data_IF_334198184881
#
_entry.id   IF_334198184881
#
_cell.length_a   1.000
_cell.length_b   1.000
_cell.length_c   1.000
_cell.angle_alpha   90.00
_cell.angle_beta   90.00
_cell.angle_gamma   90.00
#
_symmetry.space_group_name_H-M   'P 1'
#
loop_
_entity.id
_entity.type
_entity.pdbx_description
1 polymer ?
#
# COMPACT_ATOMS: atom_id res chain seq x y z
N UNK A 1 -2.39 27.01 -7.88
CA UNK A 1 -3.35 26.53 -7.68
C UNK A 1 -3.05 24.68 -7.41
N UNK A 2 -2.78 24.69 -5.74
CA UNK A 2 -2.50 23.07 -6.06
C UNK A 2 -4.03 22.10 -6.53
N UNK A 3 -4.21 21.03 -7.32
CA UNK A 3 -4.78 20.30 -7.75
C UNK A 3 -4.95 19.25 -6.18
N UNK A 4 -5.78 19.90 -5.23
CA UNK A 4 -5.61 19.37 -4.09
C UNK A 4 -6.55 17.48 -3.86
N UNK A 5 -5.50 16.72 -4.06
CA UNK A 5 -5.14 15.78 -3.59
C UNK A 5 -6.45 15.12 -2.79
N UNK A 6 -7.52 15.28 -2.94
CA UNK A 6 -8.36 14.57 -1.59
C UNK A 6 -8.38 12.69 -1.27
N UNK A 7 -7.62 12.83 0.10
CA UNK A 7 -7.74 11.11 0.34
C UNK A 7 -8.96 10.49 0.56
N UNK A 8 -8.85 9.52 0.31
CA UNK A 8 -9.59 8.40 0.40
C UNK A 8 -10.53 8.00 1.69
N UNK A 9 -11.66 8.05 1.68
CA UNK A 9 -12.41 7.70 2.86
C UNK A 9 -11.97 8.00 4.20
N UNK A 10 -11.57 9.53 4.32
CA UNK A 10 -10.75 9.86 5.20
C UNK A 10 -11.85 9.89 6.45
N UNK A 11 -13.42 10.50 6.31
CA UNK A 11 -13.57 10.19 7.35
C UNK A 11 -14.45 8.52 7.91
N UNK A 12 -14.07 7.88 7.34
CA UNK A 12 -14.53 6.14 7.42
C UNK A 12 -12.87 5.56 8.44
N UNK A 13 -12.17 6.14 7.89
CA UNK A 13 -10.79 5.68 8.79
C UNK A 13 -10.33 6.36 10.24
N UNK A 14 -10.93 7.75 9.56
CA UNK A 14 -10.85 8.44 11.29
C UNK A 14 -12.21 8.09 12.24
N UNK A 15 -13.02 7.65 11.77
CA UNK A 15 -14.49 6.59 12.82
C UNK A 15 -13.99 5.34 12.60
N UNK A 16 -12.72 4.73 12.11
CA UNK A 16 -12.25 3.66 12.77
C UNK A 16 -11.13 3.64 13.51
N UNK A 17 -10.22 4.63 13.23
CA UNK A 17 -8.85 4.66 14.44
C UNK A 17 -9.56 5.67 15.24
N UNK A 18 -10.74 6.23 16.02
CA UNK A 18 -11.23 7.37 16.69
C UNK A 18 -9.85 7.89 17.21
N UNK A 19 -9.14 8.43 16.61
CA UNK A 19 -8.05 9.69 17.35
C UNK A 19 -8.68 10.85 18.26
N UNK A 20 -8.39 10.70 19.12
CA UNK A 20 -8.31 11.63 20.39
C UNK A 20 -7.28 12.60 20.66
N UNK A 21 -7.38 13.97 21.12
CA UNK A 21 -6.60 14.36 22.05
C UNK A 21 -5.50 13.84 22.67
N UNK A 22 -4.33 13.97 22.48
CA UNK A 22 -2.90 13.38 23.19
C UNK A 22 -2.75 12.01 22.37
N UNK A 23 -3.39 11.49 21.66
CA UNK A 23 -3.19 9.80 21.04
C UNK A 23 -1.95 10.08 20.57
N UNK A 24 -1.16 9.24 20.39
CA UNK A 24 -0.78 8.26 18.98
C UNK A 24 -0.43 7.61 18.00
N UNK A 25 -0.67 8.01 17.47
CA UNK A 25 -0.94 7.41 15.95
C UNK A 25 0.40 7.31 14.66
N UNK A 26 0.40 6.37 14.09
CA UNK A 26 1.57 5.59 13.02
C UNK A 26 0.11 5.91 11.75
N UNK A 27 0.89 6.49 10.97
CA UNK A 27 0.35 6.68 9.64
C UNK A 27 1.94 5.75 8.37
N UNK A 28 1.28 4.67 8.13
CA UNK A 28 2.57 3.53 7.69
C UNK A 28 2.90 3.81 6.28
N UNK A 29 2.06 4.46 5.48
CA UNK A 29 1.85 5.26 4.04
C UNK A 29 1.42 6.52 4.12
N UNK A 30 2.50 7.61 4.63
CA UNK A 30 2.27 8.84 4.84
C UNK A 30 2.24 9.59 3.16
N UNK A 31 2.20 9.19 2.01
CA UNK A 31 2.00 9.90 0.85
C UNK A 31 2.89 11.42 1.24
N UNK A 32 1.55 12.39 0.82
CA UNK A 32 1.73 13.94 0.62
C UNK A 32 1.06 13.92 2.45
N UNK A 33 0.69 13.46 3.06
CA UNK A 33 0.04 13.32 4.34
C UNK A 33 -1.05 14.05 4.37
N UNK A 34 -1.99 13.73 3.20
CA UNK A 34 -3.44 14.41 3.33
C UNK A 34 -4.85 13.42 4.88
N UNK A 35 -4.03 12.23 5.39
CA UNK A 35 -4.53 11.29 6.24
C UNK A 35 -3.80 11.74 7.44
N UNK A 36 -2.44 12.08 7.58
CA UNK A 36 -1.67 12.39 8.59
C UNK A 36 -1.95 13.83 9.12
N UNK A 37 -2.72 14.90 7.90
CA UNK A 37 -3.00 15.87 8.46
C UNK A 37 -4.38 15.95 9.30
N UNK A 38 -5.35 15.46 8.60
CA UNK A 38 -7.01 14.73 9.30
C UNK A 38 -6.78 14.25 10.50
N UNK A 39 -5.64 13.11 10.95
CA UNK A 39 -5.41 12.73 12.03
C UNK A 39 -4.89 13.72 13.06
N UNK A 40 -3.38 14.48 12.62
CA UNK A 40 -3.31 15.20 13.58
C UNK A 40 -4.22 16.30 14.12
N UNK A 41 -5.39 17.24 12.89
CA UNK A 41 -6.22 17.71 13.36
C UNK A 41 -7.41 17.21 14.87
N UNK A 42 -6.87 16.13 14.92
CA UNK A 42 -7.83 15.90 16.26
C UNK A 42 -7.18 15.34 17.29
N UNK A 43 -5.39 14.95 17.18
CA UNK A 43 -4.85 14.37 18.27
C UNK A 43 -3.72 15.58 18.92
N UNK A 44 -3.56 16.76 18.50
CA UNK A 44 -2.70 18.04 18.75
C UNK A 44 -3.64 18.90 19.79
N UNK A 45 -3.13 19.39 20.97
CA UNK A 45 -1.65 19.38 20.68
C UNK A 45 -0.53 18.84 21.56
N UNK A 46 -1.05 17.63 22.10
CA UNK A 46 -0.56 16.49 22.85
C UNK A 46 -0.45 15.73 22.27
N UNK A 47 -1.22 15.18 21.37
CA UNK A 47 -0.59 14.06 20.62
C UNK A 47 0.37 13.74 19.59
N UNK A 48 0.52 12.43 18.75
CA UNK A 48 2.11 12.66 18.02
C UNK A 48 1.61 11.29 16.96
N UNK A 49 1.66 11.76 15.85
CA UNK A 49 1.95 11.29 14.56
C UNK A 49 3.35 10.72 14.11
N UNK A 50 3.42 9.28 13.77
CA UNK A 50 4.92 9.21 13.47
C UNK A 50 4.09 8.55 12.09
N UNK A 51 4.64 9.34 10.78
CA UNK A 51 4.52 8.85 9.86
C UNK A 51 5.76 8.31 8.84
N UNK A 52 5.55 7.07 8.19
CA UNK A 52 6.22 6.69 7.28
C UNK A 52 6.27 6.68 5.97
N UNK A 53 6.92 7.00 5.00
CA UNK A 53 7.11 6.67 3.56
C UNK A 53 8.55 6.51 2.87
N UNK A 54 7.99 4.80 1.79
CA UNK A 54 8.98 4.67 0.83
C UNK A 54 9.80 6.09 0.03
N UNK A 55 8.93 6.72 -0.01
CA UNK A 55 9.19 7.64 -0.91
C UNK A 55 9.51 8.76 -0.54
N UNK A 56 10.90 9.35 -0.60
CA UNK A 56 11.36 10.75 -0.05
C UNK A 56 10.79 11.88 -0.70
N UNK A 57 10.38 11.75 -1.70
CA UNK A 57 9.84 12.76 -2.78
C UNK A 57 8.34 13.57 -2.59
N UNK A 58 7.67 12.43 -1.81
CA UNK A 58 6.33 12.20 -1.12
C UNK A 58 6.02 13.14 0.29
N UNK A 59 7.73 12.33 1.08
CA UNK A 59 7.59 12.82 2.21
C UNK A 59 8.27 14.29 2.48
N UNK A 60 8.63 15.16 1.53
CA UNK A 60 9.31 16.29 1.06
C UNK A 60 7.86 17.03 0.97
N UNK A 61 6.61 16.46 0.10
CA UNK A 61 5.52 17.30 0.17
C UNK A 61 5.09 17.14 1.64
N UNK A 62 4.89 16.01 2.22
CA UNK A 62 4.09 15.85 3.19
C UNK A 62 4.48 16.72 4.66
N UNK A 63 6.08 17.14 4.58
CA UNK A 63 6.75 18.05 5.61
C UNK A 63 6.65 19.32 5.35
N UNK A 64 5.97 19.72 4.30
CA UNK A 64 5.75 21.05 4.20
C UNK A 64 4.22 21.13 4.74
N UNK A 65 3.19 19.97 4.05
CA UNK A 65 1.80 20.35 4.10
C UNK A 65 1.31 20.37 6.06
N UNK A 66 2.08 19.19 6.71
CA UNK A 66 2.28 19.25 8.15
C UNK A 66 3.18 20.34 8.86
N UNK A 67 3.78 20.98 8.49
CA UNK A 67 4.88 21.93 8.97
C UNK A 67 4.31 22.49 10.32
N UNK A 68 3.03 23.15 10.12
CA UNK A 68 2.09 24.11 10.76
C UNK A 68 1.95 23.01 11.91
N UNK A 69 2.06 21.78 12.60
CA UNK A 69 1.80 20.74 13.78
C UNK A 69 3.24 20.66 14.28
N UNK A 70 4.15 20.82 14.12
CA UNK A 70 5.22 21.16 14.42
C UNK A 70 5.86 19.84 15.33
N UNK A 71 6.45 19.39 15.92
CA UNK A 71 6.87 18.42 16.67
C UNK A 71 5.86 16.79 17.19
N UNK A 72 4.30 17.57 16.91
CA UNK A 72 3.57 16.74 16.61
C UNK A 72 3.40 15.36 15.48
N UNK A 73 3.93 16.18 14.15
CA UNK A 73 4.43 15.56 13.37
C UNK A 73 6.18 14.89 13.24
N UNK A 74 6.16 13.73 13.06
CA UNK A 74 7.36 13.42 12.74
C UNK A 74 7.85 12.06 12.02
N UNK A 75 7.96 12.66 10.59
CA UNK A 75 8.22 11.78 9.51
C UNK A 75 9.05 11.25 9.33
N UNK A 76 9.17 10.09 8.67
CA UNK A 76 10.38 8.94 8.35
C UNK A 76 10.88 8.61 6.55
N UNK A 77 11.35 8.65 6.41
CA UNK A 77 11.95 7.82 5.17
C UNK A 77 12.46 6.68 5.57
N UNK A 78 11.31 5.64 5.57
CA UNK A 78 10.98 4.51 5.66
C UNK A 78 9.91 3.02 5.24
N UNK A 79 10.41 2.17 4.99
CA UNK A 79 9.24 1.26 4.10
C UNK A 79 8.73 0.75 5.89
N UNK A 80 7.28 0.03 5.19
CA UNK A 80 6.53 -0.04 6.51
C UNK A 80 6.81 -1.40 6.87
N UNK A 81 7.97 -2.16 6.57
CA UNK A 81 8.23 -3.31 7.32
C UNK A 81 9.20 -3.10 8.60
N UNK A 82 9.32 -1.83 8.18
CA UNK A 82 10.65 -1.19 9.86
C UNK A 82 9.75 -0.17 10.77
N UNK A 83 7.86 -0.29 10.76
CA UNK A 83 7.85 0.63 11.54
C UNK A 83 7.61 0.13 12.68
N UNK A 84 8.05 -0.83 13.41
CA UNK A 84 8.17 -1.28 15.13
C UNK A 84 9.29 -0.66 14.88
N UNK A 85 10.56 -1.07 13.97
CA UNK A 85 11.93 0.01 14.70
C UNK A 85 11.98 1.30 14.89
N UNK A 86 11.20 2.68 13.84
CA UNK A 86 10.65 3.82 13.89
C UNK A 86 10.27 3.74 14.93
N UNK A 87 9.16 3.24 15.25
CA UNK A 87 8.29 3.74 16.07
C UNK A 87 8.96 3.72 17.30
N UNK A 88 9.40 2.24 17.88
CA UNK A 88 10.61 2.10 19.38
C UNK A 88 11.29 3.29 19.18
N UNK A 89 12.02 3.74 17.68
CA UNK A 89 13.02 4.99 17.82
C UNK A 89 13.07 5.95 18.16
N UNK A 90 11.38 6.38 17.95
CA UNK A 90 10.97 7.37 17.82
C UNK A 90 10.14 7.98 19.68
N UNK A 91 10.52 6.55 20.21
CA UNK A 91 10.24 6.42 21.99
C UNK A 91 8.23 7.11 21.88
N UNK A 92 7.50 6.39 21.10
CA UNK A 92 6.27 6.45 21.16
C UNK A 92 5.31 5.27 21.15
N UNK A 93 5.94 4.00 21.33
CA UNK A 93 5.22 3.00 21.57
C UNK A 93 4.65 3.14 23.28
N UNK A 94 3.56 2.12 23.59
CA UNK A 94 2.68 1.68 22.56
C UNK A 94 1.71 2.83 21.94
N UNK A 95 1.33 2.57 20.89
CA UNK A 95 0.37 3.37 20.21
C UNK A 95 -0.83 2.80 19.85
N UNK A 96 -1.91 4.14 20.15
CA UNK A 96 -3.24 4.31 19.63
C UNK A 96 -3.96 3.77 18.42
N UNK A 97 -3.02 4.13 17.35
CA UNK A 97 -3.49 3.57 16.56
C UNK A 97 -2.52 3.63 14.84
N UNK A 98 -3.00 2.74 14.17
CA UNK A 98 -2.39 2.45 13.00
C UNK A 98 -2.80 2.58 11.59
N UNK A 99 -2.29 3.69 10.73
CA UNK A 99 -3.08 3.34 9.15
C UNK A 99 -1.89 2.85 8.02
N UNK A 100 -2.50 2.04 7.50
CA UNK A 100 -1.89 1.96 6.19
C UNK A 100 -2.92 2.08 4.97
N UNK A 101 -2.31 3.48 4.18
CA UNK A 101 -3.15 3.69 2.73
C UNK A 101 -2.52 3.07 2.03
N UNK A 102 -3.00 2.22 1.38
CA UNK A 102 -1.96 1.17 0.02
C UNK A 102 -1.85 1.47 -1.50
N UNK A 103 -1.25 1.47 -2.01
CA UNK A 103 -1.18 1.29 -3.45
C UNK A 103 0.10 2.97 -3.85
N UNK A 104 -0.77 3.78 -5.04
CA UNK A 104 0.47 4.55 -5.38
C UNK A 104 -0.26 5.74 -5.04
N UNK A 105 -0.14 7.30 -4.99
CA UNK A 105 -0.77 8.27 -4.97
C UNK A 105 -1.03 9.03 -6.20
N UNK A 106 -2.07 9.85 -6.86
CA UNK A 106 -2.06 10.29 -7.77
C UNK A 106 -0.67 11.45 -8.53
N UNK A 107 -0.19 11.84 -7.36
CA UNK A 107 1.44 12.38 -8.23
C UNK A 107 2.35 11.72 -8.48
N UNK A 108 2.73 10.81 -7.68
CA UNK A 108 3.38 9.74 -8.51
C UNK A 108 2.76 8.82 -9.90
N UNK A 109 1.62 8.26 -10.01
CA UNK A 109 1.58 8.24 -11.20
C UNK A 109 1.52 9.49 -12.25
N UNK A 110 1.50 10.66 -11.88
CA UNK A 110 1.77 11.91 -12.84
C UNK A 110 2.17 12.36 -13.11
N UNK A 111 3.56 11.60 -12.22
CA UNK A 111 5.25 11.83 -12.33
C UNK A 111 5.41 10.61 -13.64
N UNK A 112 5.68 11.13 -14.81
CA UNK A 112 5.67 10.45 -16.02
C UNK A 112 7.00 9.61 -16.07
N UNK A 113 7.65 10.28 -15.48
CA UNK A 113 9.19 9.64 -15.38
C UNK A 113 9.77 8.91 -14.82
N UNK A 114 8.87 8.12 -13.58
CA UNK A 114 9.13 6.96 -12.83
C UNK A 114 8.19 5.88 -13.65
N UNK A 115 7.61 6.09 -14.59
CA UNK A 115 7.04 4.38 -15.89
C UNK A 115 5.63 3.68 -14.82
N UNK A 116 5.17 4.80 -13.79
CA UNK A 116 4.07 3.86 -13.18
C UNK A 116 2.47 4.08 -13.89
N UNK A 117 2.60 5.01 -14.95
CA UNK A 117 1.42 5.18 -16.03
C UNK A 117 2.09 4.73 -17.23
N UNK A 118 1.06 4.65 -18.04
CA UNK A 118 1.20 4.20 -19.44
C UNK A 118 0.04 5.58 -20.51
N UNK A 119 0.10 6.57 -19.58
CA UNK A 119 -0.43 7.47 -20.44
C UNK A 119 0.25 8.34 -20.70
N UNK A 120 0.20 8.74 -22.07
CA UNK A 120 0.98 8.67 -23.59
C UNK A 120 2.01 10.20 -23.71
N UNK A 121 3.17 9.92 -23.17
CA UNK A 121 3.59 11.21 -23.92
C UNK A 121 4.65 11.16 -24.80
N UNK A 122 4.67 12.22 -25.77
CA UNK A 122 5.74 12.27 -26.62
C UNK A 122 7.02 11.42 -26.79
N UNK A 123 7.47 11.65 -25.91
CA UNK A 123 8.93 11.14 -24.84
C UNK A 123 8.99 9.99 -24.86
N UNK A 124 9.80 8.93 -24.93
CA UNK A 124 10.11 7.72 -23.91
C UNK A 124 10.41 7.68 -22.87
N UNK A 125 9.37 7.70 -22.25
CA UNK A 125 9.29 6.80 -20.63
C UNK A 125 10.25 5.80 -19.86
N UNK A 126 11.02 5.97 -19.01
CA UNK A 126 11.75 5.12 -18.52
C UNK A 126 10.97 4.31 -17.66
N UNK A 127 11.35 2.78 -17.81
CA UNK A 127 10.39 1.87 -17.04
C UNK A 127 11.21 1.35 -15.99
N UNK A 128 10.97 3.04 -14.82
CA UNK A 128 11.53 2.56 -13.63
C UNK A 128 10.64 1.62 -12.81
N UNK A 129 9.29 2.64 -12.08
CA UNK A 129 8.44 1.76 -11.19
C UNK A 129 8.97 1.81 -10.19
N UNK A 130 10.07 2.26 -9.42
CA UNK A 130 10.42 2.15 -7.83
C UNK A 130 9.63 3.47 -7.32
N UNK A 131 9.06 3.13 -6.17
CA UNK A 131 8.61 4.00 -5.60
C UNK A 131 9.36 5.28 -4.58
N UNK A 132 11.09 3.97 -4.30
CA UNK A 132 12.05 4.27 -3.73
C UNK A 132 13.17 4.53 -4.91
N UNK A 133 13.37 5.51 -5.26
CA UNK A 133 14.58 5.75 -6.63
C UNK A 133 15.56 5.94 -5.78
N UNK A 134 16.12 5.93 -4.55
CA UNK A 134 17.53 5.57 -3.77
C UNK A 134 18.20 4.25 -4.58
N UNK A 135 17.10 3.39 -4.32
CA UNK A 135 17.73 2.33 -4.32
C UNK A 135 16.67 0.86 -5.11
N UNK A 136 17.39 -0.59 -5.06
CA UNK A 136 16.31 -1.39 -5.79
C UNK A 136 16.50 -1.49 -7.15
N UNK A 137 16.23 -2.54 -8.18
CA UNK A 137 15.99 -2.67 -9.25
C UNK A 137 15.11 -1.72 -10.09
N UNK A 138 14.93 -1.10 -11.10
CA UNK A 138 13.69 -0.51 -12.08
C UNK A 138 13.37 -1.72 -12.87
N UNK A 139 11.90 -2.05 -13.47
CA UNK A 139 11.39 -2.92 -14.03
C UNK A 139 12.05 -3.28 -15.22
N UNK A 140 13.08 -2.04 -15.80
CA UNK A 140 13.28 -2.44 -17.05
C UNK A 140 14.68 -3.77 -16.74
N UNK A 141 15.38 -3.54 -15.58
CA UNK A 141 16.24 -4.69 -15.16
C UNK A 141 15.52 -5.48 -14.49
N UNK A 142 14.64 -5.44 -13.98
CA UNK A 142 13.41 -6.83 -13.73
C UNK A 142 13.70 -7.43 -14.84
N UNK A 143 12.55 -6.90 -15.33
CA UNK A 143 12.40 -7.84 -17.27
C UNK A 143 13.79 -8.27 -17.89
N UNK A 144 15.11 -7.62 -18.04
CA UNK A 144 16.01 -8.21 -18.25
C UNK A 144 16.31 -9.34 -17.59
N UNK A 145 16.71 -9.55 -16.00
CA UNK A 145 17.17 -10.65 -15.01
C UNK A 145 16.09 -11.49 -15.25
N UNK A 146 15.00 -11.91 -14.91
CA UNK A 146 13.73 -13.00 -14.88
C UNK A 146 13.69 -13.87 -16.33
N UNK A 147 14.09 -15.15 -16.18
CA UNK A 147 13.61 -15.59 -17.33
C UNK A 147 12.21 -15.62 -17.97
N UNK A 148 12.05 -16.47 -18.75
CA UNK A 148 10.18 -16.43 -19.32
C UNK A 148 9.24 -17.31 -17.87
N UNK A 149 9.99 -18.30 -17.40
CA UNK A 149 9.35 -18.99 -16.42
C UNK A 149 9.27 -18.15 -15.56
N UNK A 150 9.67 -17.70 -14.57
CA UNK A 150 10.11 -16.25 -13.37
C UNK A 150 9.16 -15.27 -13.78
N UNK A 151 9.54 -14.89 -14.69
CA UNK A 151 8.30 -13.55 -15.53
C UNK A 151 6.66 -14.38 -15.45
N UNK A 152 6.30 -15.46 -15.73
CA UNK A 152 5.33 -15.93 -16.27
C UNK A 152 4.45 -16.00 -14.77
N UNK A 153 5.58 -16.72 -13.75
CA UNK A 153 5.30 -16.55 -12.40
C UNK A 153 4.78 -15.49 -11.60
N UNK A 154 5.54 -14.42 -11.47
CA UNK A 154 5.13 -13.05 -11.08
C UNK A 154 4.08 -12.31 -11.55
N UNK A 155 3.72 -12.55 -13.27
CA UNK A 155 2.26 -12.10 -13.39
C UNK A 155 1.47 -12.83 -13.18
N UNK A 156 1.49 -13.96 -13.37
CA UNK A 156 0.34 -15.04 -12.55
C UNK A 156 -0.01 -14.86 -11.06
N UNK A 157 0.61 -14.25 -10.37
CA UNK A 157 1.22 -14.01 -8.98
C UNK A 157 0.13 -12.50 -8.88
N UNK A 158 0.79 -11.96 -9.90
CA UNK A 158 0.07 -10.13 -9.91
C UNK A 158 -1.34 -10.23 -11.03
N UNK A 159 -1.95 -11.44 -11.20
CA UNK A 159 -3.27 -11.61 -11.51
C UNK A 159 -3.29 -11.55 -12.92
N UNK A 160 -2.51 -11.43 -13.47
CA UNK A 160 -2.59 -10.92 -15.23
C UNK A 160 -2.66 -12.55 -16.24
N UNK A 161 -4.44 -12.32 -16.63
CA UNK A 161 -4.50 -13.30 -17.36
C UNK A 161 -3.71 -14.06 -18.23
N UNK A 162 -3.41 -14.87 -18.36
CA UNK A 162 -2.55 -15.61 -19.65
C UNK A 162 -1.18 -15.48 -19.65
N UNK A 163 -0.87 -15.35 -18.90
CA UNK A 163 0.53 -14.87 -18.08
C UNK A 163 1.65 -15.18 -18.45
N UNK A 164 1.53 -16.90 -18.87
CA UNK A 164 2.95 -17.20 -19.94
C UNK A 164 3.06 -16.79 -20.92
N UNK A 165 1.73 -16.55 -21.69
CA UNK A 165 1.46 -15.46 -23.51
C UNK A 165 2.35 -14.11 -23.35
N UNK A 166 1.77 -13.58 -21.87
CA UNK A 166 2.19 -12.38 -21.65
C UNK A 166 4.16 -12.29 -21.67
N UNK A 167 4.19 -13.73 -20.61
CA UNK A 167 5.73 -13.37 -20.08
C UNK A 167 6.46 -13.90 -21.64
N UNK A 168 6.37 -14.71 -22.15
CA UNK A 168 6.97 -14.77 -23.84
C UNK A 168 6.68 -13.86 -24.52
N UNK A 169 5.84 -13.06 -24.58
CA UNK A 169 5.79 -11.94 -25.65
C UNK A 169 6.72 -10.37 -25.71
N UNK A 170 6.85 -10.39 -23.81
CA UNK A 170 8.20 -9.32 -23.11
C UNK A 170 9.40 -9.75 -23.40
N UNK A 171 9.43 -11.06 -23.32
CA UNK A 171 10.82 -11.95 -23.28
C UNK A 171 11.53 -12.04 -24.84
N UNK A 172 10.09 -12.24 -25.77
CA UNK A 172 11.23 -12.27 -27.45
C UNK A 172 11.08 -10.81 -27.44
N UNK A 173 10.63 -9.46 -26.77
CA UNK A 173 11.25 -8.16 -27.23
C UNK A 173 12.03 -7.67 -26.10
N UNK A 174 13.21 -8.04 -25.51
CA UNK A 174 13.79 -7.61 -24.98
C UNK A 174 14.91 -6.83 -25.79
N UNK A 175 15.99 -5.98 -25.00
CA UNK A 175 15.57 -5.39 -23.63
C UNK A 175 14.32 -4.04 -23.78
N UNK A 176 13.50 -4.44 -22.93
CA UNK A 176 12.90 -3.51 -22.50
C UNK A 176 12.55 -2.13 -21.59
N UNK A 177 13.09 -0.76 -22.05
CA UNK A 177 13.64 0.05 -21.18
C UNK A 177 12.53 1.16 -21.28
N UNK A 178 11.58 1.56 -21.88
CA UNK A 178 10.71 2.37 -21.95
C UNK A 178 9.13 1.62 -21.77
N UNK A 179 8.09 2.36 -21.44
CA UNK A 179 6.79 2.23 -21.39
C UNK A 179 6.15 1.87 -22.59
N UNK A 180 6.96 2.56 -23.86
CA UNK A 180 6.33 2.42 -24.79
C UNK A 180 7.14 1.31 -25.97
N UNK A 181 7.65 0.64 -25.06
CA UNK A 181 8.56 -0.09 -25.48
C UNK A 181 7.59 -1.67 -24.62
N UNK A 182 7.19 -1.35 -23.55
CA UNK A 182 6.62 -2.64 -22.74
C UNK A 182 5.14 -2.75 -23.61
N UNK A 183 4.20 -1.73 -23.99
CA UNK A 183 3.27 -1.39 -24.25
C UNK A 183 3.57 -1.81 -25.81
N UNK A 184 4.78 -1.89 -26.61
CA UNK A 184 4.42 -1.91 -27.89
C UNK A 184 4.87 -3.89 -27.93
N UNK A 185 5.12 -4.51 -26.64
CA UNK A 185 5.88 -5.38 -26.48
C UNK A 185 4.12 -6.49 -26.52
N UNK A 186 3.39 -5.80 -25.64
CA UNK A 186 1.89 -6.42 -25.08
C UNK A 186 1.12 -6.94 -26.38
N UNK A 187 1.30 -5.86 -27.54
CA UNK A 187 0.39 -5.79 -28.71
C UNK A 187 0.73 -6.86 -29.66
N UNK A 188 -0.71 -7.41 -30.19
CA UNK A 188 -1.21 -8.70 -30.46
C UNK A 188 -1.40 -9.77 -28.95
N UNK A 189 -0.89 -9.19 -28.21
CA UNK A 189 -0.81 -10.09 -27.12
C UNK A 189 -2.87 -10.44 -27.16
N UNK A 190 -3.24 -11.95 -27.24
CA UNK A 190 -4.78 -11.49 -26.96
C UNK A 190 -5.37 -12.21 -25.57
N UNK A 191 -5.37 -10.97 -25.10
CA UNK A 191 -6.02 -10.48 -23.68
C UNK A 191 -7.44 -10.51 -23.51
N UNK A 192 -7.99 -11.34 -22.45
CA UNK A 192 -9.37 -11.20 -22.09
C UNK A 192 -9.78 -9.59 -21.91
N UNK A 193 -10.86 -8.99 -23.03
CA UNK A 193 -10.99 -8.45 -22.81
C UNK A 193 -11.83 -7.68 -20.88
N UNK A 194 -11.31 -7.22 -20.74
CA UNK A 194 -11.84 -6.31 -19.66
C UNK A 194 -12.36 -4.73 -19.22
N UNK A 195 -13.04 -4.37 -17.96
CA UNK A 195 -13.29 -3.03 -17.91
C UNK A 195 -11.97 -1.85 -18.45
N UNK A 196 -10.74 -2.46 -18.19
CA UNK A 196 -10.07 -1.85 -18.09
C UNK A 196 -8.61 -1.91 -19.63
N UNK A 197 -7.62 -1.46 -19.72
CA UNK A 197 -6.73 -1.61 -20.52
C UNK A 197 -6.35 -2.76 -20.32
N UNK A 198 -5.73 -3.64 -20.97
CA UNK A 198 -5.15 -5.06 -20.81
C UNK A 198 -4.01 -4.84 -19.93
N UNK A 199 -3.01 -3.71 -20.38
CA UNK A 199 -1.75 -3.44 -19.79
C UNK A 199 -1.66 -2.94 -18.56
N UNK A 200 -2.95 -2.80 -18.07
CA UNK A 200 -2.96 -2.10 -16.57
C UNK A 200 -2.66 -3.22 -15.69
N UNK A 201 -2.98 -4.14 -15.41
CA UNK A 201 -2.29 -5.70 -14.37
C UNK A 201 -0.91 -5.91 -14.54
N UNK A 202 -0.60 -5.78 -16.35
CA UNK A 202 0.72 -6.29 -16.15
C UNK A 202 1.58 -4.93 -15.36
N UNK A 203 1.05 -3.71 -15.96
CA UNK A 203 1.85 -2.69 -14.44
C UNK A 203 1.77 -2.61 -13.64
N UNK A 204 0.65 -3.01 -12.63
CA UNK A 204 0.62 -3.05 -11.67
C UNK A 204 1.17 -4.36 -10.57
N UNK A 205 1.21 -5.28 -11.83
CA UNK A 205 2.15 -6.56 -11.45
C UNK A 205 3.54 -5.80 -11.34
N UNK A 206 4.27 -5.76 -12.29
CA UNK A 206 5.92 -5.43 -12.19
C UNK A 206 5.74 -4.27 -11.27
N UNK A 207 4.99 -3.31 -11.25
CA UNK A 207 5.28 -2.42 -9.85
C UNK A 207 5.00 -2.91 -8.73
N UNK A 208 4.16 -3.85 -8.04
CA UNK A 208 4.27 -4.72 -7.18
C UNK A 208 5.65 -5.68 -7.02
N UNK A 209 5.94 -6.07 -7.62
CA UNK A 209 7.74 -6.88 -8.03
C UNK A 209 8.39 -5.88 -7.78
N UNK A 210 8.92 -4.97 -8.34
CA UNK A 210 9.82 -3.75 -7.95
C UNK A 210 9.36 -3.40 -6.91
N UNK A 211 8.83 -3.07 -6.11
CA UNK A 211 8.45 -2.80 -4.93
C UNK A 211 8.06 -3.55 -3.67
N UNK A 212 8.27 -4.80 -3.83
CA UNK A 212 7.87 -5.81 -2.58
C UNK A 212 6.69 -5.56 -1.80
N UNK A 213 5.48 -5.07 -2.81
CA UNK A 213 4.40 -4.54 -2.15
C UNK A 213 4.00 -5.40 -1.36
N UNK A 214 3.68 -6.55 -1.60
CA UNK A 214 3.06 -7.93 -0.52
C UNK A 214 3.94 -8.04 0.47
N UNK A 215 5.10 -8.63 0.43
CA UNK A 215 5.93 -8.43 1.46
C UNK A 215 5.95 -7.58 2.73
N UNK A 216 6.10 -6.25 2.28
CA UNK A 216 6.22 -5.05 2.90
C UNK A 216 4.91 -5.06 3.51
N UNK A 217 3.69 -5.45 3.08
CA UNK A 217 2.22 -5.05 3.61
C UNK A 217 2.08 -6.32 4.50
N UNK A 218 2.61 -7.74 4.74
CA UNK A 218 2.43 -8.72 5.32
C UNK A 218 3.35 -8.06 6.65
N UNK A 219 4.80 -7.61 6.52
CA UNK A 219 5.54 -7.15 7.43
C UNK A 219 5.40 -6.36 8.27
N UNK A 220 4.51 -5.50 7.54
CA UNK A 220 3.84 -4.06 8.31
C UNK A 220 3.30 -4.22 9.14
N UNK A 221 2.04 -5.07 8.73
CA UNK A 221 0.84 -5.39 9.45
C UNK A 221 1.37 -6.00 10.93
N UNK A 222 2.39 -7.08 10.69
CA UNK A 222 2.79 -7.88 11.54
C UNK A 222 3.44 -7.18 12.71
N UNK A 223 4.71 -5.57 12.28
CA UNK A 223 5.05 -5.02 13.24
C UNK A 223 4.06 -4.31 13.39
N UNK A 224 3.01 -3.52 13.27
CA UNK A 224 1.78 -2.49 13.87
C UNK A 224 1.20 -3.59 14.48
N UNK A 225 0.47 -5.02 14.74
CA UNK A 225 -0.12 -5.86 15.69
C UNK A 225 1.11 -5.51 17.28
N UNK A 226 2.29 -5.30 17.14
CA UNK A 226 3.09 -5.53 18.04
C UNK A 226 3.18 -4.11 18.86
N UNK A 227 3.31 -2.89 17.60
CA UNK A 227 3.33 -1.77 18.39
C UNK A 227 2.17 -1.00 18.81
N UNK A 228 1.15 -1.42 18.53
CA UNK A 228 -0.50 -1.62 18.99
C UNK A 228 -0.41 -1.79 20.90
N UNK A 229 -0.83 -0.96 21.36
CA UNK A 229 -1.48 -1.34 22.58
C UNK A 229 -2.35 -1.62 23.46
N UNK A 230 -3.10 -2.29 24.22
CA UNK A 230 -4.60 -2.75 24.23
C UNK A 230 -5.36 -1.88 24.01
N UNK A 231 -6.44 -2.38 23.12
CA UNK A 231 -7.74 -1.10 22.67
C UNK A 231 -6.81 -0.03 21.40
N UNK A 232 -5.88 -0.16 20.97
CA UNK A 232 -5.31 0.36 19.87
C UNK A 232 -5.93 -0.47 18.87
N UNK A 233 -6.01 0.74 17.55
CA UNK A 233 -6.50 0.00 16.26
C UNK A 233 -5.65 0.03 15.49
N UNK A 234 -5.78 -0.84 14.12
CA UNK A 234 -5.15 -1.25 12.91
C UNK A 234 -6.60 -0.51 11.87
N UNK A 235 -6.17 0.13 10.98
CA UNK A 235 -7.20 0.42 9.65
C UNK A 235 -5.97 0.50 8.49
N UNK A 236 -6.69 -0.58 7.56
CA UNK A 236 -6.15 -0.57 6.18
C UNK A 236 -6.66 -0.78 4.89
N UNK A 237 -6.38 0.70 4.20
CA UNK A 237 -7.23 0.89 2.55
C UNK A 237 -6.39 0.02 1.98
N UNK A 238 -7.19 -0.58 1.02
CA UNK A 238 -6.66 -1.53 -0.03
C UNK A 238 -7.53 -1.06 -1.27
N UNK A 239 -6.50 -1.13 -2.42
CA UNK A 239 -7.48 -0.42 -3.72
C UNK A 239 -7.32 -2.14 -4.85
N UNK A 240 -6.97 -2.98 -4.67
CA UNK A 240 -7.53 -4.11 -5.07
C UNK A 240 -7.31 -5.25 -4.63
N UNK A 241 -7.43 -6.67 -5.09
CA UNK A 241 -7.86 -7.90 -4.34
C UNK A 241 -7.11 -8.66 -4.11
N UNK A 242 -5.66 -8.24 -4.26
CA UNK A 242 -4.25 -9.20 -3.95
C UNK A 242 -4.53 -8.52 -2.94
N UNK A 243 -4.11 -6.85 -2.31
CA UNK A 243 -4.14 -6.51 -1.31
C UNK A 243 -5.43 -6.90 -0.11
N UNK A 244 -6.56 -6.43 -0.59
CA UNK A 244 -7.62 -7.17 0.11
C UNK A 244 -7.73 -8.31 0.86
N UNK A 245 -7.34 -9.44 -0.14
CA UNK A 245 -7.21 -10.71 0.27
C UNK A 245 -5.96 -10.82 1.66
N UNK A 246 -4.84 -10.31 1.25
CA UNK A 246 -3.51 -10.02 2.15
C UNK A 246 -4.18 -9.77 3.27
N UNK A 247 -4.89 -8.55 3.49
CA UNK A 247 -5.46 -7.94 5.05
C UNK A 247 -6.39 -8.62 5.58
N UNK A 248 -7.64 -9.47 4.85
CA UNK A 248 -8.31 -9.97 5.55
C UNK A 248 -7.60 -11.26 6.20
N UNK A 249 -6.59 -11.83 5.08
CA UNK A 249 -6.25 -13.25 5.32
C UNK A 249 -5.51 -12.93 7.05
N UNK A 250 -4.69 -11.63 7.30
CA UNK A 250 -4.07 -11.51 8.44
C UNK A 250 -5.09 -11.53 9.45
N UNK A 251 -6.26 -10.32 9.24
CA UNK A 251 -6.91 -9.97 10.33
C UNK A 251 -7.85 -11.62 10.59
N UNK A 252 -7.97 -12.02 10.05
CA UNK A 252 -8.55 -13.60 10.08
C UNK A 252 -7.43 -14.73 10.72
N UNK A 253 -6.38 -14.86 10.81
CA UNK A 253 -5.47 -15.17 11.74
C UNK A 253 -5.34 -14.59 12.71
N UNK A 254 -5.33 -13.38 13.15
CA UNK A 254 -4.69 -12.75 14.28
C UNK A 254 -6.09 -12.33 15.31
N UNK A 255 -7.31 -12.69 14.71
CA UNK A 255 -8.64 -12.88 15.15
C UNK A 255 -8.88 -14.17 15.91
N UNK A 256 -8.28 -15.31 15.41
CA UNK A 256 -8.18 -16.90 16.04
C UNK A 256 -7.59 -17.09 16.84
N UNK A 257 -8.19 -17.75 18.42
CA UNK A 257 -7.06 -17.99 19.57
C UNK A 257 -6.26 -19.29 19.27
N UNK A 258 -6.57 -20.48 18.43
CA UNK A 258 -6.21 -21.00 18.24
C UNK A 258 -5.35 -21.40 16.72
N UNK A 259 -4.50 -22.22 16.21
CA UNK A 259 -3.89 -22.47 14.77
C UNK A 259 -3.43 -23.51 14.65
N UNK A 260 -4.22 -24.57 15.69
CA UNK A 260 -3.93 -26.00 15.68
C UNK A 260 -5.02 -26.60 14.38
N UNK A 261 -4.10 -27.94 13.47
CA UNK A 261 -5.12 -27.89 12.86
C UNK A 261 -6.23 -28.67 13.63
N UNK A 262 -7.71 -28.70 12.97
CA UNK A 262 -8.77 -28.83 13.21
C UNK A 262 -9.17 -30.38 13.56
N UNK A 263 -8.05 -31.32 13.30
CA UNK A 263 -8.05 -32.57 13.83
C UNK A 263 -7.85 -33.23 14.99
N UNK A 264 -6.59 -31.96 15.69
CA UNK A 264 -6.32 -32.05 17.12
C UNK A 264 -7.36 -32.11 18.27
N UNK A 265 -7.43 -32.90 19.11
CA UNK A 265 -8.67 -32.94 20.24
C UNK A 265 -8.66 -32.29 21.12
N UNK A 266 -7.13 -31.65 21.30
CA UNK A 266 -6.80 -30.74 22.29
C UNK A 266 -5.81 -29.19 21.81
N UNK A 267 -6.12 -28.73 21.88
CA UNK A 267 -4.85 -27.54 21.64
C UNK A 267 -3.84 -27.04 22.36
N UNK A 268 -2.87 -27.57 21.68
CA UNK A 268 -1.36 -27.48 21.98
C UNK A 268 -0.50 -26.23 21.48
N UNK A 269 -1.61 -25.46 21.19
CA UNK A 269 -0.57 -24.07 20.85
C UNK A 269 -0.70 -22.70 21.99
N UNK A 270 -1.22 -22.74 22.31
CA UNK A 270 -1.96 -21.60 23.72
C UNK A 270 -2.01 -20.45 23.33
N UNK A 271 -1.88 -19.93 21.64
CA UNK A 271 -2.65 -19.13 21.21
C UNK A 271 -3.55 -18.32 21.63
N UNK A 272 -3.63 -17.18 21.77
CA UNK A 272 -4.54 -16.62 22.26
C UNK A 272 -5.19 -15.28 21.12
N UNK A 273 -6.54 -14.74 21.08
CA UNK A 273 -6.50 -13.81 20.18
C UNK A 273 -5.68 -12.56 19.71
N UNK A 274 -5.12 -12.01 19.10
CA UNK A 274 -4.32 -10.40 19.15
C UNK A 274 -5.30 -9.36 18.72
N UNK A 275 -5.97 -9.81 18.15
CA UNK A 275 -6.92 -8.99 17.13
C UNK A 275 -8.67 -9.25 17.18
N UNK A 276 -9.32 -8.27 17.80
CA UNK A 276 -10.58 -8.55 16.95
C UNK A 276 -11.29 -7.33 16.37
N UNK A 277 -11.95 -7.96 15.13
CA UNK A 277 -12.54 -7.25 13.99
C UNK A 277 -13.57 -5.82 14.68
N UNK A 278 -13.22 -4.60 13.96
CA UNK A 278 -14.01 -3.96 13.88
C UNK A 278 -15.23 -3.51 12.71
N UNK A 279 -15.46 -4.41 12.47
CA UNK A 279 -17.29 -4.93 11.71
C UNK A 279 -16.78 -5.43 10.37
N UNK A 280 -17.87 -5.06 8.99
CA UNK A 280 -17.43 -5.59 8.27
C UNK A 280 -16.33 -4.52 7.43
N UNK A 281 -16.03 -5.39 5.76
CA UNK A 281 -14.93 -4.22 5.48
C UNK A 281 -16.03 -2.91 5.09
N UNK A 282 -15.10 -1.56 4.74
CA UNK A 282 -16.25 -0.38 4.28
C UNK A 282 -16.03 -0.25 2.65
N UNK A 283 -16.65 0.07 2.25
CA UNK A 283 -16.88 1.10 0.46
C UNK A 283 -16.70 2.25 0.94
N UNK A 284 -16.00 2.82 -0.19
CA UNK A 284 -16.46 4.25 -0.55
C UNK A 284 -17.85 4.78 -0.82
N UNK A 285 -18.20 6.02 0.02
CA UNK A 285 -19.51 6.27 -0.47
C UNK A 285 -20.03 6.68 -1.73
N UNK A 286 -21.18 6.26 -2.76
CA UNK A 286 -21.17 6.63 -4.00
C UNK A 286 -20.87 8.28 -4.71
N UNK A 287 -21.12 9.06 -3.50
CA UNK A 287 -20.61 10.47 -4.00
C UNK A 287 -19.03 10.62 -3.82
N UNK A 288 -18.71 9.67 -3.08
CA UNK A 288 -17.23 9.75 -2.88
C UNK A 288 -16.19 9.02 -4.46
N UNK A 289 -16.99 8.40 -4.71
CA UNK A 289 -16.71 7.11 -5.92
C UNK A 289 -17.04 7.88 -7.24
N UNK A 290 -17.62 9.09 -6.84
CA UNK A 290 -17.97 9.83 -8.47
C UNK A 290 -17.11 11.04 -8.31
N UNK A 291 -16.85 11.85 -7.32
CA UNK A 291 -16.02 12.97 -7.13
C UNK A 291 -14.41 12.25 -7.20
N UNK A 292 -14.12 11.41 -6.70
CA UNK A 292 -12.72 10.40 -7.19
C UNK A 292 -12.79 9.29 -7.56
N UNK A 293 -12.58 9.70 -8.57
CA UNK A 293 -12.83 7.89 -9.12
C UNK A 293 -11.59 6.75 -8.88
N UNK A 294 -10.32 7.13 -8.07
CA UNK A 294 -9.48 6.62 -7.68
C UNK A 294 -10.07 5.48 -6.15
N UNK A 295 -10.99 6.58 -5.38
CA UNK A 295 -11.54 5.52 -4.53
C UNK A 295 -12.87 4.59 -4.40
N UNK A 296 -13.25 4.12 -6.25
CA UNK A 296 -13.68 3.27 -6.55
C UNK A 296 -13.57 2.09 -6.31
N UNK A 297 -13.01 1.50 -6.18
CA UNK A 297 -12.21 0.21 -5.88
C UNK A 297 -11.75 -0.11 -4.26
N UNK A 298 -11.55 0.73 -3.73
CA UNK A 298 -10.84 1.07 -2.48
C UNK A 298 -11.93 0.06 -1.18
N UNK A 299 -11.05 -0.35 -0.15
CA UNK A 299 -11.71 -1.26 0.93
C UNK A 299 -11.52 -1.16 1.98
N UNK A 300 -12.03 -0.42 2.83
CA UNK A 300 -11.12 -0.31 4.14
C UNK A 300 -11.49 -1.21 5.39
N UNK A 301 -10.81 -2.25 6.31
CA UNK A 301 -10.44 -3.07 7.39
C UNK A 301 -10.19 -2.42 7.98
N UNK A 302 -10.37 -2.82 9.33
CA UNK A 302 -9.87 -2.69 10.66
C UNK A 302 -10.07 -4.08 11.86
N UNK A 303 -8.89 -3.51 12.81
CA UNK A 303 -9.31 -4.33 14.10
C UNK A 303 -8.55 -3.79 14.92
N UNK A 304 -9.13 -4.05 16.38
CA UNK A 304 -8.81 -3.84 17.38
C UNK A 304 -7.98 -4.35 18.19
N UNK A 305 -6.78 -3.93 18.72
CA UNK A 305 -6.17 -4.51 20.07
C UNK A 305 -6.76 -5.10 21.03
N UNK A 306 -6.91 -6.62 21.49
CA UNK A 306 -7.22 -7.44 22.19
C UNK A 306 -6.27 -6.97 23.76
#
# INVERSE_FOLDING_TARGET
MSSGHLPVMVREVLELLEPRPGARLVDATTGHGGHAEAILERITPEGVLVGLDRDEEMLAVARRRLARFGSAARLFHARSSFLREVVTGADVVPVDGVLFDLGVCSEQLDQLERGLSFRAGAEPIPLDMRLDRSHGETAAQLLERLDEAELAELLRSGGVPAAGRVARALSARRPIRTVQELLAALEGVRLPRRRHHPATLVFQALRMAVNDELAELDAGLASAVEVLGPGGRLAVLSYHSGEDRRVKEFLARETRGCICPPELPVCGCGRKPRMRLLGRSRAPEPGEARRNPRARSARLRGGVRC
#
